data_IF_633986163223
#
_entry.id   IF_633986163223
#
_cell.length_a   1.000
_cell.length_b   1.000
_cell.length_c   1.000
_cell.angle_alpha   90.00
_cell.angle_beta   90.00
_cell.angle_gamma   90.00
#
_symmetry.space_group_name_H-M   'P 1'
#
loop_
_entity.id
_entity.type
_entity.pdbx_description
1 polymer ?
#
# COMPACT_ATOMS: atom_id res chain seq x y z
N UNK A 1 -17.45 -23.48 9.60
CA UNK A 1 -18.08 -21.68 9.84
C UNK A 1 -17.00 -20.83 9.43
N UNK A 2 -17.23 -20.09 8.75
CA UNK A 2 -16.19 -18.99 8.07
C UNK A 2 -15.82 -17.88 9.63
N UNK A 3 -14.93 -18.11 9.54
CA UNK A 3 -14.29 -17.61 10.91
C UNK A 3 -14.61 -15.86 10.08
N UNK A 4 -14.54 -15.17 11.22
CA UNK A 4 -14.45 -13.85 10.27
C UNK A 4 -12.85 -13.05 10.64
N UNK A 5 -12.36 -12.68 9.74
CA UNK A 5 -11.01 -12.37 10.43
C UNK A 5 -10.79 -10.99 10.31
N UNK A 6 -10.11 -10.14 10.66
CA UNK A 6 -9.64 -8.80 10.81
C UNK A 6 -8.62 -8.26 9.73
N UNK A 7 -9.06 -7.00 9.05
CA UNK A 7 -8.37 -6.30 8.47
C UNK A 7 -7.69 -5.47 9.55
N UNK A 8 -5.97 -4.90 9.90
CA UNK A 8 -5.73 -3.83 10.30
C UNK A 8 -5.00 -3.02 9.60
N UNK A 9 -5.24 -1.87 10.27
CA UNK A 9 -4.81 -0.25 9.69
C UNK A 9 -4.66 0.23 10.40
N UNK A 10 -3.75 1.31 9.96
CA UNK A 10 -2.85 2.25 10.36
C UNK A 10 -2.33 3.26 9.22
N UNK A 11 -3.11 4.53 9.40
CA UNK A 11 -2.65 5.68 8.63
C UNK A 11 -2.37 7.03 9.12
N UNK A 12 -1.10 7.10 9.59
CA UNK A 12 -0.83 8.41 9.82
C UNK A 12 0.61 9.47 9.29
N UNK A 13 0.00 10.89 9.81
CA UNK A 13 1.31 11.49 9.41
C UNK A 13 2.24 12.01 10.12
N UNK A 14 3.46 11.95 10.13
CA UNK A 14 4.68 11.46 11.32
C UNK A 14 4.72 13.22 11.14
N UNK A 15 5.68 13.42 11.97
CA UNK A 15 5.91 14.78 12.26
C UNK A 15 7.16 15.41 11.48
N UNK A 16 7.72 14.78 10.40
CA UNK A 16 8.75 15.47 9.07
C UNK A 16 7.73 15.43 8.36
N UNK A 17 6.00 15.46 8.15
CA UNK A 17 5.18 15.37 7.30
C UNK A 17 5.17 14.68 6.31
N UNK A 18 6.13 13.38 6.36
CA UNK A 18 5.88 12.32 5.89
C UNK A 18 4.45 11.35 6.17
N UNK A 19 3.97 10.29 5.35
CA UNK A 19 2.99 9.48 5.33
C UNK A 19 3.26 8.33 5.82
N UNK A 20 2.99 7.50 6.72
CA UNK A 20 2.89 6.11 7.33
C UNK A 20 1.45 5.47 7.12
N UNK A 21 1.58 4.37 6.23
CA UNK A 21 0.02 4.06 6.16
C UNK A 21 0.75 2.31 6.02
N UNK A 22 -0.10 1.46 6.70
CA UNK A 22 0.07 0.31 7.01
C UNK A 22 -1.24 -0.32 7.26
N UNK A 23 -1.39 -1.49 6.38
CA UNK A 23 -2.49 -2.35 6.30
C UNK A 23 -2.01 -4.29 6.23
N UNK A 24 -2.76 -4.80 7.26
CA UNK A 24 -2.37 -6.18 6.99
C UNK A 24 -3.68 -7.15 7.57
N UNK A 25 -3.69 -8.62 7.21
CA UNK A 25 -4.17 -9.62 7.39
C UNK A 25 -3.53 -10.82 7.65
N UNK A 26 -3.85 -11.44 8.49
CA UNK A 26 -3.29 -13.13 8.83
C UNK A 26 -4.41 -14.25 8.16
N UNK A 27 -3.82 -14.37 7.17
CA UNK A 27 -3.94 -15.83 6.22
C UNK A 27 -4.29 -16.95 7.30
N UNK A 28 -4.88 -17.70 7.73
CA UNK A 28 -4.29 -19.51 8.26
C UNK A 28 -3.71 -20.50 6.94
N UNK A 29 -2.87 -21.09 7.72
CA UNK A 29 -1.84 -22.13 7.06
C UNK A 29 -2.51 -22.23 5.49
N UNK A 30 -3.71 -23.20 5.76
CA UNK A 30 -4.67 -24.19 4.57
C UNK A 30 -4.74 -22.47 3.42
N UNK A 31 -4.98 -21.18 3.80
CA UNK A 31 -5.30 -20.31 2.18
C UNK A 31 -3.81 -19.49 2.33
N UNK A 32 -2.60 -20.02 3.00
CA UNK A 32 -1.66 -19.46 2.70
C UNK A 32 -0.52 -19.88 1.57
N UNK A 33 -0.63 -21.15 1.22
CA UNK A 33 -0.13 -21.74 -0.14
C UNK A 33 -0.21 -20.62 -0.92
N UNK A 34 1.04 -20.56 -1.63
CA UNK A 34 1.98 -20.07 -2.86
C UNK A 34 1.60 -18.50 -2.91
N UNK A 35 1.54 -17.76 -1.76
CA UNK A 35 1.62 -16.40 -0.92
C UNK A 35 2.76 -15.82 -0.84
N UNK A 36 3.16 -14.96 -2.13
CA UNK A 36 4.51 -14.81 -1.58
C UNK A 36 4.62 -13.03 -2.02
N UNK A 37 5.50 -12.44 -1.92
CA UNK A 37 5.74 -10.83 -2.06
C UNK A 37 5.47 -10.44 -3.73
N UNK A 38 6.41 -11.39 -4.69
CA UNK A 38 6.06 -11.14 -5.85
C UNK A 38 4.17 -11.80 -6.55
N UNK A 39 3.54 -12.58 -5.72
CA UNK A 39 2.24 -12.85 -6.00
C UNK A 39 1.18 -11.48 -5.48
N UNK A 40 1.75 -11.01 -4.57
CA UNK A 40 0.93 -10.05 -4.06
C UNK A 40 1.36 -9.09 -4.57
N UNK A 41 2.44 -8.37 -5.48
CA UNK A 41 2.60 -7.47 -6.11
C UNK A 41 1.84 -7.68 -6.91
N UNK A 42 2.26 -8.29 -8.14
CA UNK A 42 1.23 -8.68 -9.04
C UNK A 42 -0.51 -8.68 -9.44
N UNK A 43 -1.02 -8.82 -8.03
CA UNK A 43 -2.66 -8.97 -7.62
C UNK A 43 -2.72 -7.27 -7.30
N UNK A 44 -1.46 -6.86 -6.31
CA UNK A 44 -2.15 -5.62 -6.20
C UNK A 44 -2.21 -4.39 -7.10
N UNK A 45 -1.01 -4.73 -8.12
CA UNK A 45 -0.85 -3.88 -9.76
C UNK A 45 -2.30 -4.20 -10.29
N UNK A 46 -2.80 -5.31 -10.56
CA UNK A 46 -3.70 -5.91 -11.17
C UNK A 46 -5.27 -5.18 -10.18
N UNK A 47 -5.11 -4.99 -9.35
CA UNK A 47 -6.04 -4.41 -8.01
C UNK A 47 -6.07 -3.04 -8.58
N UNK A 48 -5.48 -2.27 -8.78
CA UNK A 48 -5.07 -0.69 -8.74
C UNK A 48 -5.74 -0.72 -10.22
N UNK A 49 -5.31 -1.46 -11.07
CA UNK A 49 -6.21 -1.48 -12.38
C UNK A 49 -7.58 -0.98 -12.43
N UNK A 50 -8.18 -2.67 -11.68
CA UNK A 50 -9.36 -2.38 -11.83
C UNK A 50 -10.31 -1.59 -10.97
N UNK A 51 -9.29 -1.38 -9.57
CA UNK A 51 -10.43 -0.37 -8.89
C UNK A 51 -10.34 0.89 -9.67
N UNK A 52 -9.39 1.36 -9.96
CA UNK A 52 -9.53 2.78 -10.63
C UNK A 52 -10.14 2.82 -12.02
N UNK A 53 -11.10 1.47 -12.41
CA UNK A 53 -11.46 1.25 -13.70
C UNK A 53 -10.42 1.83 -14.66
N UNK A 54 -9.25 1.54 -14.43
CA UNK A 54 -8.42 2.11 -15.44
C UNK A 54 -7.57 3.23 -15.90
N UNK A 55 -8.14 4.26 -14.80
CA UNK A 55 -7.41 5.57 -14.62
C UNK A 55 -6.51 5.93 -14.57
N UNK A 56 -5.72 4.57 -13.54
CA UNK A 56 -4.51 4.39 -12.92
C UNK A 56 -3.58 3.53 -13.36
N UNK A 57 -2.88 3.36 -14.39
CA UNK A 57 -2.04 2.11 -15.69
C UNK A 57 -0.72 1.81 -14.61
N UNK A 58 -0.48 0.65 -13.92
CA UNK A 58 0.64 0.38 -13.93
C UNK A 58 1.51 0.32 -15.13
N UNK A 59 2.93 0.36 -15.31
CA UNK A 59 3.71 0.04 -16.73
C UNK A 59 4.84 0.12 -15.54
N UNK A 60 5.47 -1.44 -16.41
CA UNK A 60 6.74 -1.54 -15.60
C UNK A 60 7.74 -0.64 -17.68
N UNK A 61 8.38 -0.10 -16.42
CA UNK A 61 9.51 0.64 -17.26
C UNK A 61 10.56 0.30 -17.36
N UNK A 62 11.77 0.49 -18.08
CA UNK A 62 13.31 0.16 -17.98
C UNK A 62 13.69 0.53 -17.06
N UNK A 63 13.81 0.08 -15.93
CA UNK A 63 14.40 0.04 -14.39
C UNK A 63 13.36 0.53 -13.26
N UNK A 64 12.15 0.14 -13.44
CA UNK A 64 11.15 1.01 -12.71
C UNK A 64 9.91 0.46 -13.21
N UNK A 65 8.99 0.84 -12.09
CA UNK A 65 7.55 1.12 -11.79
C UNK A 65 6.90 2.29 -12.18
N UNK A 66 5.94 2.49 -13.02
CA UNK A 66 5.56 3.73 -13.16
C UNK A 66 3.62 3.04 -12.85
N UNK A 67 3.11 4.23 -11.84
CA UNK A 67 1.54 4.59 -11.78
C UNK A 67 1.25 5.89 -12.48
N UNK A 68 0.65 5.67 -14.29
CA UNK A 68 0.18 6.59 -14.89
C UNK A 68 -1.11 6.64 -15.15
N UNK A 69 -1.63 8.22 -15.00
CA UNK A 69 -2.96 8.50 -15.52
C UNK A 69 -3.26 8.15 -17.47
N UNK A 70 -4.42 7.45 -17.23
CA UNK A 70 -4.82 7.21 -18.32
C UNK A 70 -4.73 8.20 -19.60
N UNK A 71 -4.55 7.97 -20.74
CA UNK A 71 -4.56 9.28 -21.70
C UNK A 71 -3.52 10.66 -21.93
N UNK A 72 -2.71 9.97 -20.64
CA UNK A 72 -1.08 10.84 -20.50
C UNK A 72 0.15 10.38 -20.72
N UNK A 73 1.08 11.08 -20.71
CA UNK A 73 2.72 10.89 -20.58
C UNK A 73 2.75 10.76 -19.01
N UNK A 74 2.21 10.85 -18.12
CA UNK A 74 2.67 11.66 -16.65
C UNK A 74 2.23 10.74 -15.50
N UNK A 75 3.16 10.43 -14.95
CA UNK A 75 3.43 9.28 -14.12
C UNK A 75 2.88 9.97 -12.54
N UNK A 76 1.63 9.70 -11.54
CA UNK A 76 1.25 9.85 -10.38
C UNK A 76 2.83 9.60 -9.52
N UNK A 77 3.44 8.27 -9.78
CA UNK A 77 4.16 8.27 -9.11
C UNK A 77 5.09 6.80 -9.68
N UNK A 78 6.19 7.52 -9.58
CA UNK A 78 7.49 6.50 -9.95
C UNK A 78 7.84 5.50 -8.89
N UNK A 79 8.31 4.11 -9.36
CA UNK A 79 9.35 3.46 -8.34
C UNK A 79 10.02 2.94 -9.14
N UNK A 80 11.27 2.63 -8.18
CA UNK A 80 12.38 1.49 -8.70
C UNK A 80 11.69 0.44 -8.89
N UNK A 81 12.62 -0.09 -9.86
CA UNK A 81 12.01 -2.18 -9.26
C UNK A 81 11.65 -2.73 -8.18
N UNK A 82 11.19 -3.53 -8.36
CA UNK A 82 10.83 -3.96 -7.14
C UNK A 82 11.90 -4.86 -6.48
N UNK A 83 12.36 -4.58 -5.45
CA UNK A 83 13.78 -5.33 -4.90
C UNK A 83 13.19 -6.53 -3.77
N UNK A 84 13.54 -7.62 -4.09
CA UNK A 84 13.19 -8.68 -2.88
C UNK A 84 13.96 -9.03 -1.94
N UNK A 85 13.86 -9.08 -1.06
CA UNK A 85 13.70 -9.67 0.65
C UNK A 85 13.50 -10.46 0.85
N UNK A 86 14.39 -11.44 1.66
CA UNK A 86 14.08 -12.45 2.18
C UNK A 86 15.17 -12.97 3.79
N UNK A 87 13.99 -12.47 4.65
CA UNK A 87 14.80 -13.16 6.04
C UNK A 87 13.96 -14.43 6.55
N UNK A 88 14.04 -15.43 7.09
CA UNK A 88 13.99 -16.25 8.66
C UNK A 88 12.40 -16.45 8.36
N UNK A 89 11.94 -15.56 8.64
CA UNK A 89 10.08 -15.78 8.65
C UNK A 89 9.50 -14.77 7.74
N UNK A 90 10.31 -13.60 7.21
CA UNK A 90 9.45 -12.30 6.20
C UNK A 90 10.28 -12.18 5.28
N UNK A 91 9.21 -12.31 3.79
CA UNK A 91 9.84 -12.53 3.08
C UNK A 91 9.18 -10.86 2.21
N UNK A 92 9.80 -9.88 1.63
CA UNK A 92 9.12 -8.77 0.83
C UNK A 92 9.83 -8.39 -0.09
N UNK A 93 8.79 -7.45 -1.13
CA UNK A 93 8.74 -6.95 -2.67
C UNK A 93 8.66 -5.28 -2.14
N UNK A 94 9.92 -4.94 -2.15
CA UNK A 94 10.06 -3.21 -1.79
C UNK A 94 10.06 -2.41 -3.00
N UNK A 95 9.07 -1.16 -3.41
CA UNK A 95 9.59 -0.58 -4.44
C UNK A 95 9.78 0.70 -3.81
N UNK A 96 10.99 1.45 -3.73
CA UNK A 96 11.36 2.67 -3.46
C UNK A 96 10.71 3.59 -4.51
N UNK A 97 9.90 5.12 -4.36
CA UNK A 97 9.70 5.91 -4.86
C UNK A 97 10.58 6.64 -5.57
N UNK A 98 10.58 6.87 -6.70
CA UNK A 98 11.62 7.89 -7.39
C UNK A 98 11.02 8.90 -7.74
N UNK A 99 9.75 9.51 -7.93
CA UNK A 99 8.90 10.41 -8.50
C UNK A 99 7.58 10.46 -8.58
N UNK A 100 6.94 11.48 -9.51
CA UNK A 100 5.99 11.68 -9.98
C UNK A 100 5.11 12.95 -9.69
N UNK A 101 4.08 12.83 -10.29
CA UNK A 101 3.22 14.04 -9.91
C UNK A 101 2.66 14.42 -8.48
N UNK A 102 2.47 12.90 -7.70
CA UNK A 102 2.00 13.44 -6.80
C UNK A 102 2.92 13.72 -5.29
N UNK A 103 4.61 13.33 -5.60
CA UNK A 103 5.42 13.50 -4.65
C UNK A 103 6.06 14.72 -4.47
N UNK A 104 6.66 15.17 -3.78
CA UNK A 104 7.54 16.30 -3.69
C UNK A 104 8.87 16.28 -4.39
N UNK A 105 9.34 17.31 -4.71
CA UNK A 105 10.34 16.63 -6.02
C UNK A 105 11.67 16.50 -5.19
N UNK A 106 12.36 17.07 -3.77
CA UNK A 106 13.41 16.99 -3.08
C UNK A 106 13.39 16.44 -2.01
N UNK A 107 11.98 15.05 -2.18
CA UNK A 107 11.96 13.69 -1.28
C UNK A 107 12.07 12.93 -2.36
N UNK A 108 12.06 12.47 -3.44
CA UNK A 108 11.47 11.61 -4.41
C UNK A 108 12.02 9.99 -4.02
N UNK A 109 12.98 10.38 -3.03
CA UNK A 109 14.01 9.16 -2.49
C UNK A 109 13.66 8.35 -1.50
N UNK A 110 12.93 8.68 -0.81
CA UNK A 110 12.44 8.70 0.72
C UNK A 110 11.64 7.91 1.48
N UNK A 111 10.53 7.83 0.09
CA UNK A 111 9.21 7.03 0.34
C UNK A 111 9.59 5.63 0.00
N UNK A 112 8.85 4.95 0.44
CA UNK A 112 8.72 3.06 -0.16
C UNK A 112 7.62 2.26 0.34
N UNK A 113 6.89 1.97 -1.03
CA UNK A 113 6.02 1.16 -0.82
C UNK A 113 6.72 -0.74 -0.34
N UNK A 114 5.75 -1.36 0.42
CA UNK A 114 6.54 -2.94 0.45
C UNK A 114 5.23 -3.68 0.62
N UNK A 115 5.40 -4.62 0.08
CA UNK A 115 4.58 -5.89 0.31
C UNK A 115 5.56 -6.80 0.99
N UNK A 116 4.18 -7.65 1.95
CA UNK A 116 5.44 -8.15 2.75
C UNK A 116 4.91 -9.56 3.26
N UNK A 117 4.92 -10.76 3.13
CA UNK A 117 4.97 -11.87 4.03
C UNK A 117 5.38 -12.59 5.62
N UNK A 118 5.31 -12.60 6.49
CA UNK A 118 5.84 -12.74 7.61
C UNK A 118 5.09 -14.23 7.85
N UNK A 119 5.60 -15.38 8.55
CA UNK A 119 5.44 -16.38 9.09
C UNK A 119 5.04 -16.20 10.54
N UNK A 120 3.35 -16.21 11.40
CA UNK A 120 3.15 -16.39 12.35
C UNK A 120 3.11 -18.11 12.52
N UNK A 121 2.82 -17.74 14.09
CA UNK A 121 2.98 -18.94 14.56
C UNK A 121 1.41 -19.60 14.57
N UNK A 122 0.32 -18.77 14.12
CA UNK A 122 -1.01 -19.00 13.95
C UNK A 122 -1.47 -18.84 12.41
N UNK A 123 -0.24 -18.49 11.52
CA UNK A 123 -0.54 -18.51 9.98
C UNK A 123 0.54 -17.51 9.20
N UNK A 124 -0.10 -16.74 7.88
CA UNK A 124 1.03 -15.80 7.15
C UNK A 124 0.20 -14.68 7.06
N UNK A 125 0.72 -13.65 7.83
CA UNK A 125 0.27 -11.93 7.98
C UNK A 125 1.23 -11.30 6.53
N UNK A 126 -0.06 -11.33 5.85
CA UNK A 126 -0.06 -10.19 4.43
C UNK A 126 0.07 -8.77 4.83
N UNK A 127 1.13 -8.06 4.64
CA UNK A 127 1.53 -6.76 4.38
C UNK A 127 1.34 -5.90 3.66
N UNK A 128 0.82 -4.65 3.27
CA UNK A 128 0.93 -3.55 2.49
C UNK A 128 1.35 -2.29 3.52
N UNK A 129 2.50 -1.66 2.79
CA UNK A 129 3.02 -0.82 4.04
C UNK A 129 3.73 0.02 2.94
N UNK A 130 3.29 1.48 3.62
CA UNK A 130 3.76 2.67 2.96
C UNK A 130 4.23 3.35 3.38
N UNK A 131 6.06 3.83 3.78
CA UNK A 131 6.94 4.81 4.64
C UNK A 131 7.03 5.42 4.03
N UNK A 132 7.70 6.58 4.80
CA UNK A 132 8.21 8.10 4.48
C UNK A 132 7.97 8.84 2.91
N UNK A 133 6.50 8.24 2.58
CA UNK A 133 5.73 8.85 1.87
C UNK A 133 5.83 10.63 1.89
N UNK A 134 6.07 11.41 0.98
CA UNK A 134 5.78 13.07 1.18
C UNK A 134 5.23 13.78 -0.07
N UNK A 135 3.94 13.58 0.39
CA UNK A 135 2.81 14.10 -1.23
C UNK A 135 2.59 15.63 -1.53
N UNK A 136 3.19 15.56 -2.76
CA UNK A 136 2.74 16.83 -2.81
C UNK A 136 1.82 17.95 -2.60
N UNK A 137 0.69 17.63 -2.22
CA UNK A 137 -0.34 18.31 -1.83
C UNK A 137 -0.10 18.55 -0.26
N UNK A 138 0.73 18.18 0.42
CA UNK A 138 1.30 18.66 1.88
C UNK A 138 2.29 19.97 1.32
N UNK A 139 2.96 20.04 0.55
CA UNK A 139 3.74 21.30 -0.25
C UNK A 139 4.84 21.90 0.55
N UNK A 140 5.17 21.30 1.57
CA UNK A 140 6.13 21.29 2.67
C UNK A 140 6.22 20.57 3.84
N UNK A 141 7.41 20.50 4.50
CA UNK A 141 7.28 19.91 6.05
C UNK A 141 6.45 20.63 6.80
N UNK A 142 6.00 21.86 6.67
CA UNK A 142 5.11 22.45 7.74
C UNK A 142 3.56 22.59 6.87
N UNK A 143 3.30 21.96 6.62
CA UNK A 143 1.42 21.96 5.64
C UNK A 143 0.70 23.19 6.27
N UNK A 144 0.23 24.23 5.59
CA UNK A 144 -0.89 24.73 5.82
C UNK A 144 -2.37 23.61 6.25
N UNK A 145 -3.20 24.16 7.48
CA UNK A 145 -4.35 23.09 7.61
C UNK A 145 -5.02 22.88 6.16
N UNK A 146 -5.61 23.78 5.38
CA UNK A 146 -6.04 23.98 4.31
C UNK A 146 -5.64 22.76 3.42
N UNK A 147 -3.82 22.65 3.11
CA UNK A 147 -3.04 21.21 2.47
C UNK A 147 -3.64 19.59 2.98
N UNK A 148 -3.08 20.17 3.98
CA UNK A 148 -3.44 18.84 5.43
C UNK A 148 -4.96 18.30 4.92
N UNK A 149 -5.84 19.26 4.76
CA UNK A 149 -7.53 18.62 4.27
C UNK A 149 -7.64 18.54 3.04
N UNK A 150 -7.13 19.30 2.09
CA UNK A 150 -7.12 18.34 0.79
C UNK A 150 -6.47 17.13 0.40
N UNK A 151 -5.31 16.93 1.21
CA UNK A 151 -4.47 15.49 1.18
C UNK A 151 -5.37 14.71 2.10
N UNK A 152 -5.84 14.69 2.87
CA UNK A 152 -6.67 13.56 3.99
C UNK A 152 -8.13 13.46 3.11
N UNK A 153 -8.52 14.43 2.09
CA UNK A 153 -10.27 13.80 2.14
C UNK A 153 -9.32 13.07 0.03
N UNK A 154 -8.05 13.72 -0.11
CA UNK A 154 -8.16 12.70 -1.23
C UNK A 154 -7.44 11.57 -1.10
N UNK A 155 -6.09 11.96 -1.18
CA UNK A 155 -4.62 11.07 -1.27
C UNK A 155 -4.91 9.80 -0.30
N UNK A 156 -4.95 10.55 0.36
CA UNK A 156 -4.33 9.70 2.04
C UNK A 156 -6.30 8.56 2.22
N UNK A 157 -6.96 9.34 1.83
CA UNK A 157 -8.42 8.46 1.37
C UNK A 157 -8.38 7.45 0.56
N UNK A 158 -8.35 7.67 -0.37
CA UNK A 158 -8.08 6.78 -1.69
C UNK A 158 -7.12 6.03 -1.59
N UNK A 159 -6.03 5.90 -1.35
CA UNK A 159 -5.02 4.91 -0.76
C UNK A 159 -5.32 4.34 0.46
N UNK A 160 -6.05 4.79 1.41
CA UNK A 160 -6.34 3.70 2.82
C UNK A 160 -7.50 2.49 2.43
N UNK A 161 -8.53 3.19 1.21
CA UNK A 161 -9.99 2.54 0.74
C UNK A 161 -8.71 1.49 -0.04
N UNK A 162 -8.19 1.43 -1.14
CA UNK A 162 -7.29 0.77 -2.35
C UNK A 162 -6.53 -0.39 -1.55
N UNK A 163 -6.08 0.01 -0.80
CA UNK A 163 -5.05 -1.06 0.16
C UNK A 163 -5.97 -2.17 0.85
N UNK A 164 -6.86 -1.31 1.37
CA UNK A 164 -8.11 -2.36 2.83
C UNK A 164 -9.22 -2.94 1.03
N UNK A 165 -9.05 -2.72 0.27
CA UNK A 165 -10.36 -3.36 -0.73
C UNK A 165 -9.70 -4.24 -1.72
N UNK A 166 -8.00 -3.90 -1.56
CA UNK A 166 -7.06 -5.10 -2.26
C UNK A 166 -6.85 -6.50 -1.31
N UNK A 167 -7.16 -6.30 -0.29
CA UNK A 167 -6.77 -7.06 1.45
C UNK A 167 -8.33 -8.05 1.49
N UNK A 168 -9.19 -6.95 0.96
CA UNK A 168 -10.62 -7.93 1.17
C UNK A 168 -10.61 -8.98 0.58
N UNK A 169 -10.48 -8.59 -1.15
CA UNK A 169 -10.40 -8.97 -2.14
C UNK A 169 -9.66 -10.03 -2.46
N UNK A 170 -8.50 -10.06 -1.81
CA UNK A 170 -7.18 -11.14 -1.94
C UNK A 170 -7.59 -12.05 -0.82
N UNK A 171 -8.15 -11.87 0.37
CA UNK A 171 -9.02 -13.00 1.06
C UNK A 171 -10.44 -13.79 0.44
N UNK A 172 -11.06 -12.97 -0.28
CA UNK A 172 -12.08 -13.37 -0.87
C UNK A 172 -11.90 -14.37 -1.99
N UNK A 173 -11.10 -14.54 -2.65
CA UNK A 173 -10.06 -14.96 -3.67
C UNK A 173 -9.62 -16.64 -3.37
N UNK A 174 -9.02 -16.46 -1.87
CA UNK A 174 -8.42 -17.49 -1.25
C UNK A 174 -9.12 -18.25 -0.82
N UNK A 175 -10.11 -17.54 0.31
CA UNK A 175 -11.53 -18.64 1.45
C UNK A 175 -12.79 -18.31 0.33
N UNK A 176 -12.83 -17.93 -0.71
CA UNK A 176 -14.27 -18.23 -1.17
C UNK A 176 -14.64 -16.78 -1.47
N UNK A 177 -16.24 -16.81 -1.64
CA UNK A 177 -16.63 -15.45 -2.39
C UNK A 177 -17.86 -15.27 -0.94
N UNK A 178 -17.71 -16.30 0.22
CA UNK A 178 -18.91 -15.98 1.17
C UNK A 178 -17.63 -15.57 2.54
N UNK A 179 -16.27 -15.25 2.39
CA UNK A 179 -15.47 -14.76 3.16
C UNK A 179 -15.77 -13.33 3.87
N UNK A 180 -15.81 -13.30 5.42
CA UNK A 180 -15.82 -12.38 5.75
C UNK A 180 -15.05 -12.01 6.43
N UNK A 181 -14.41 -10.51 6.67
CA UNK A 181 -13.74 -9.81 6.76
C UNK A 181 -14.11 -8.51 7.59
N UNK A 182 -13.68 -8.28 8.34
CA UNK A 182 -14.22 -6.56 9.12
C UNK A 182 -12.52 -6.35 9.34
N UNK A 183 -12.88 -4.70 9.85
CA UNK A 183 -11.93 -3.44 9.31
C UNK A 183 -11.52 -3.29 10.34
N UNK A 184 -10.41 -3.24 11.33
CA UNK A 184 -10.07 -3.06 12.76
C UNK A 184 -8.60 -1.73 12.69
N UNK A 185 -8.94 -0.98 13.19
CA UNK A 185 -8.05 0.19 13.57
C UNK A 185 -6.90 -0.82 14.44
N UNK A 186 -5.19 -0.13 14.11
CA UNK A 186 -4.47 -0.67 14.92
C UNK A 186 -3.63 0.32 15.03
N UNK A 187 -2.37 0.31 16.46
CA UNK A 187 -1.39 1.04 16.40
C UNK A 187 -0.19 1.13 16.38
N UNK A 188 0.65 0.94 15.22
CA UNK A 188 1.96 0.68 15.31
C UNK A 188 3.03 1.60 15.25
N UNK A 189 3.01 2.95 14.34
CA UNK A 189 3.55 3.89 15.03
C UNK A 189 2.81 4.79 15.78
N UNK A 190 3.64 6.12 16.51
CA UNK A 190 3.17 7.03 16.98
C UNK A 190 2.79 8.44 16.06
N UNK A 191 2.12 8.71 15.85
CA UNK A 191 1.43 9.71 14.64
C UNK A 191 0.42 10.18 14.62
N UNK A 192 -0.20 11.81 14.09
CA UNK A 192 -1.44 12.23 13.58
C UNK A 192 -2.02 11.69 12.97
N UNK A 193 -3.32 11.20 13.03
CA UNK A 193 -4.16 10.66 12.36
C UNK A 193 -4.29 11.71 10.96
N UNK A 194 -3.68 11.06 9.43
CA UNK A 194 -3.98 11.79 8.38
C UNK A 194 -5.98 12.38 8.13
#
# INVERSE_FOLDING_TARGET
MASIRDVACQQILLEDSSVFSVQWLVLPFDLADGVTPEFLLERYLNHLRRFTLTLVRPRSEPGGLGLRLVGTRLNLIEFSGPEFHQDDRRHSAVLAIRGGILVQPDRCDRGRLELSTEELDDGLRVELQLSDYCPLLLGSAKPSTMHRMLYRFTQAAIHKVVTVRFLLRLYRELAGPHACVRVVPAQVRKGRPT
#
